data_IF_494950987807
#
_entry.id   IF_494950987807
#
_cell.length_a   1.000
_cell.length_b   1.000
_cell.length_c   1.000
_cell.angle_alpha   90.00
_cell.angle_beta   90.00
_cell.angle_gamma   90.00
#
_symmetry.space_group_name_H-M   'P 1'
#
loop_
_entity.id
_entity.type
_entity.pdbx_description
1 polymer ?
2 polymer ?
3 non-polymer ?
4 water ?
#
# COMPACT_ATOMS: atom_id res chain seq x y z
N UNK A 13 10.09 -28.19 1.29
CA UNK A 13 10.56 -28.15 2.71
C UNK A 13 10.98 -26.70 3.05
N UNK A 14 11.56 -26.50 4.25
CA UNK A 14 12.12 -25.22 4.73
C UNK A 14 12.86 -24.50 3.61
N UNK A 15 13.81 -25.18 2.98
CA UNK A 15 14.72 -24.65 1.93
C UNK A 15 13.92 -23.84 0.91
N UNK A 16 13.00 -24.50 0.21
CA UNK A 16 12.18 -23.94 -0.90
C UNK A 16 11.42 -22.71 -0.42
N UNK A 17 11.03 -22.69 0.86
CA UNK A 17 10.24 -21.58 1.48
C UNK A 17 11.16 -20.42 1.90
N UNK A 18 12.43 -20.71 2.23
CA UNK A 18 13.46 -19.67 2.47
C UNK A 18 13.81 -19.03 1.14
N UNK A 19 13.99 -19.84 0.10
CA UNK A 19 14.34 -19.37 -1.26
C UNK A 19 13.27 -18.41 -1.78
N UNK A 20 11.99 -18.72 -1.53
CA UNK A 20 10.85 -17.89 -1.92
C UNK A 20 10.88 -16.56 -1.15
N UNK A 21 11.01 -16.62 0.17
CA UNK A 21 11.12 -15.46 1.06
C UNK A 21 12.25 -14.54 0.58
N UNK A 22 13.34 -15.10 0.05
CA UNK A 22 14.54 -14.36 -0.43
C UNK A 22 14.20 -13.71 -1.78
N UNK A 23 13.67 -14.50 -2.71
CA UNK A 23 13.28 -14.06 -4.06
C UNK A 23 12.31 -12.87 -3.95
N UNK A 24 11.33 -12.97 -3.04
CA UNK A 24 10.29 -11.96 -2.83
C UNK A 24 10.92 -10.70 -2.24
N UNK A 25 11.78 -10.84 -1.23
CA UNK A 25 12.52 -9.72 -0.61
C UNK A 25 13.29 -8.94 -1.68
N UNK A 26 14.14 -9.64 -2.44
CA UNK A 26 14.97 -9.03 -3.50
C UNK A 26 14.08 -8.22 -4.43
N UNK A 27 12.96 -8.80 -4.83
CA UNK A 27 11.98 -8.22 -5.78
C UNK A 27 11.29 -6.99 -5.16
N UNK A 28 11.05 -7.03 -3.86
CA UNK A 28 10.41 -5.96 -3.08
C UNK A 28 11.31 -4.73 -3.08
N UNK A 29 12.61 -4.95 -2.80
CA UNK A 29 13.67 -3.90 -2.77
C UNK A 29 13.69 -3.17 -4.12
N UNK A 30 13.69 -3.93 -5.23
CA UNK A 30 13.70 -3.37 -6.62
C UNK A 30 12.41 -2.58 -6.88
N UNK A 31 11.26 -3.10 -6.48
CA UNK A 31 9.94 -2.57 -6.89
C UNK A 31 9.61 -1.30 -6.13
N UNK A 32 10.03 -1.22 -4.88
CA UNK A 32 9.63 -0.16 -3.93
C UNK A 32 10.86 0.63 -3.53
N UNK A 33 10.98 1.91 -3.98
CA UNK A 33 12.16 2.72 -3.70
C UNK A 33 12.38 2.97 -2.20
N UNK A 34 11.33 3.41 -1.52
CA UNK A 34 11.36 3.72 -0.07
C UNK A 34 10.85 2.51 0.73
N UNK A 35 11.78 1.73 1.28
CA UNK A 35 11.47 0.55 2.13
C UNK A 35 11.03 1.06 3.51
N UNK A 36 10.60 0.16 4.39
CA UNK A 36 10.32 0.46 5.81
C UNK A 36 11.64 0.78 6.53
N UNK A 37 12.74 0.16 6.13
CA UNK A 37 14.09 0.35 6.75
C UNK A 37 14.46 1.84 6.70
N UNK A 38 14.54 2.40 5.50
CA UNK A 38 14.88 3.81 5.23
C UNK A 38 13.85 4.72 5.92
N UNK A 39 12.57 4.33 5.85
CA UNK A 39 11.43 5.10 6.39
C UNK A 39 11.64 5.31 7.89
N UNK A 40 11.99 4.24 8.63
CA UNK A 40 12.14 4.29 10.10
C UNK A 40 13.34 5.18 10.43
N UNK A 41 14.46 4.98 9.75
CA UNK A 41 15.68 5.80 9.94
C UNK A 41 15.28 7.29 9.93
N UNK A 42 14.56 7.71 8.89
CA UNK A 42 14.10 9.12 8.71
C UNK A 42 13.24 9.55 9.89
N UNK A 43 12.29 8.72 10.32
CA UNK A 43 11.26 9.08 11.33
C UNK A 43 11.89 9.23 12.72
N UNK A 44 12.89 8.40 13.05
CA UNK A 44 13.59 8.39 14.36
C UNK A 44 14.68 9.48 14.40
N UNK A 45 15.14 9.90 13.21
CA UNK A 45 16.21 10.89 13.02
C UNK A 45 17.56 10.23 12.90
N UNK A 46 17.61 8.90 13.07
CA UNK A 46 18.85 8.10 13.13
C UNK A 46 19.57 8.10 11.76
N UNK A 47 18.97 8.70 10.75
CA UNK A 47 19.60 8.91 9.41
C UNK A 47 20.73 9.92 9.56
N UNK A 48 21.72 9.85 8.67
CA UNK A 48 22.79 10.87 8.48
C UNK A 48 22.37 11.83 7.35
N UNK A 49 21.09 11.83 6.97
CA UNK A 49 20.49 12.69 5.92
C UNK A 49 19.69 13.82 6.57
N UNK A 50 19.36 14.84 5.77
CA UNK A 50 18.61 16.06 6.18
C UNK A 50 17.20 15.66 6.62
N UNK A 51 16.76 16.11 7.80
CA UNK A 51 15.36 15.98 8.29
C UNK A 51 14.40 16.50 7.22
N UNK A 52 13.23 15.86 7.04
CA UNK A 52 12.30 16.24 5.97
C UNK A 52 11.49 17.50 6.30
N UNK A 53 11.08 18.23 5.27
CA UNK A 53 10.27 19.45 5.39
C UNK A 53 8.93 19.09 6.02
N UNK A 54 8.63 19.66 7.19
CA UNK A 54 7.40 19.39 7.98
C UNK A 54 6.27 20.29 7.47
N UNK A 55 5.19 19.70 6.96
CA UNK A 55 3.96 20.41 6.49
C UNK A 55 2.88 20.23 7.55
N UNK A 56 2.55 21.31 8.28
CA UNK A 56 1.63 21.31 9.46
C UNK A 56 0.47 22.30 9.25
N UNK A 57 0.50 23.12 8.18
CA UNK A 57 -0.60 24.08 7.83
C UNK A 57 -0.41 24.61 6.41
N UNK A 58 -1.39 25.40 5.94
CA UNK A 58 -1.45 25.97 4.56
C UNK A 58 -0.14 26.72 4.25
N UNK A 59 0.38 27.45 5.24
CA UNK A 59 1.64 28.24 5.11
C UNK A 59 2.80 27.32 4.76
N UNK A 60 3.07 26.35 5.63
CA UNK A 60 4.20 25.39 5.48
C UNK A 60 4.00 24.57 4.20
N UNK A 61 2.76 24.19 3.88
CA UNK A 61 2.44 23.51 2.59
C UNK A 61 2.96 24.36 1.42
N UNK A 62 2.60 25.64 1.39
CA UNK A 62 3.00 26.61 0.34
C UNK A 62 4.53 26.70 0.28
N UNK A 63 5.19 26.83 1.43
CA UNK A 63 6.67 26.94 1.51
C UNK A 63 7.32 25.64 1.06
N UNK A 64 6.58 24.52 1.10
CA UNK A 64 7.10 23.17 0.79
C UNK A 64 6.73 22.68 -0.61
N UNK A 65 6.39 23.58 -1.54
CA UNK A 65 6.17 23.25 -2.98
C UNK A 65 7.51 22.82 -3.62
N UNK A 66 8.63 23.29 -3.06
CA UNK A 66 10.01 23.13 -3.61
C UNK A 66 10.50 21.68 -3.43
N UNK A 67 9.76 20.84 -2.67
CA UNK A 67 10.13 19.41 -2.37
C UNK A 67 9.07 18.42 -2.85
N UNK A 68 7.92 18.87 -3.36
CA UNK A 68 6.85 17.93 -3.79
C UNK A 68 6.69 18.02 -5.31
N UNK A 69 5.96 17.06 -5.88
CA UNK A 69 5.61 17.01 -7.32
C UNK A 69 4.09 17.02 -7.47
N UNK A 70 3.53 18.15 -7.87
CA UNK A 70 2.09 18.26 -8.20
C UNK A 70 1.92 18.34 -9.72
N UNK A 71 2.99 18.67 -10.45
CA UNK A 71 3.07 18.71 -11.93
C UNK A 71 2.10 19.78 -12.46
N UNK A 81 -6.74 23.55 -7.24
CA UNK A 81 -6.69 25.04 -7.15
C UNK A 81 -6.80 25.50 -5.69
N UNK A 82 -7.61 24.81 -4.87
CA UNK A 82 -7.68 25.02 -3.39
C UNK A 82 -6.86 23.91 -2.68
N UNK A 83 -6.55 24.11 -1.40
CA UNK A 83 -5.55 23.30 -0.64
C UNK A 83 -5.99 21.83 -0.62
N UNK A 84 -7.09 21.51 0.06
CA UNK A 84 -7.62 20.13 0.22
C UNK A 84 -7.57 19.43 -1.14
N UNK A 85 -8.07 20.08 -2.19
CA UNK A 85 -8.13 19.54 -3.58
C UNK A 85 -6.70 19.28 -4.08
N UNK A 86 -5.80 20.26 -3.91
CA UNK A 86 -4.37 20.14 -4.36
C UNK A 86 -3.73 18.94 -3.65
N UNK A 87 -3.87 18.86 -2.32
CA UNK A 87 -3.37 17.73 -1.48
C UNK A 87 -3.91 16.41 -2.05
N UNK A 88 -5.19 16.37 -2.41
CA UNK A 88 -5.84 15.16 -2.97
C UNK A 88 -5.26 14.82 -4.36
N UNK A 89 -4.94 15.83 -5.17
CA UNK A 89 -4.31 15.65 -6.50
C UNK A 89 -2.88 15.11 -6.30
N UNK A 90 -2.19 15.58 -5.25
CA UNK A 90 -0.88 15.08 -4.83
C UNK A 90 -0.96 13.61 -4.46
N UNK A 91 -1.85 13.28 -3.52
CA UNK A 91 -2.12 11.90 -3.05
C UNK A 91 -2.57 11.02 -4.22
N UNK A 92 -3.14 11.61 -5.25
CA UNK A 92 -3.68 10.88 -6.42
C UNK A 92 -2.52 10.49 -7.35
N UNK A 93 -1.63 11.43 -7.62
CA UNK A 93 -0.39 11.25 -8.42
C UNK A 93 0.45 10.08 -7.88
N UNK A 94 0.70 10.10 -6.57
CA UNK A 94 1.60 9.16 -5.87
C UNK A 94 0.95 7.78 -5.86
N UNK A 95 -0.35 7.76 -5.60
CA UNK A 95 -1.16 6.54 -5.50
C UNK A 95 -1.13 5.77 -6.83
N UNK A 96 -0.95 6.46 -7.95
CA UNK A 96 -0.84 5.85 -9.30
C UNK A 96 0.55 5.22 -9.47
N UNK A 97 1.56 5.84 -8.91
CA UNK A 97 2.94 5.30 -8.96
C UNK A 97 3.00 4.03 -8.11
N UNK A 98 2.23 3.99 -7.02
CA UNK A 98 2.13 2.83 -6.12
C UNK A 98 1.56 1.65 -6.89
N UNK A 99 0.46 1.83 -7.60
CA UNK A 99 -0.18 0.76 -8.41
C UNK A 99 0.85 0.19 -9.40
N UNK A 100 1.67 1.04 -10.02
CA UNK A 100 2.70 0.60 -11.00
C UNK A 100 3.77 -0.23 -10.27
N UNK A 101 4.26 0.26 -9.14
CA UNK A 101 5.25 -0.44 -8.28
C UNK A 101 4.69 -1.81 -7.84
N UNK A 102 3.46 -1.84 -7.34
CA UNK A 102 2.78 -3.08 -6.85
C UNK A 102 2.60 -4.05 -8.04
N UNK A 103 2.22 -3.51 -9.20
CA UNK A 103 1.98 -4.31 -10.43
C UNK A 103 3.27 -5.02 -10.83
N UNK A 104 4.41 -4.32 -10.80
CA UNK A 104 5.72 -4.89 -11.18
C UNK A 104 6.11 -5.93 -10.12
N UNK A 105 5.81 -5.70 -8.84
CA UNK A 105 6.10 -6.64 -7.73
C UNK A 105 5.34 -7.94 -7.96
N UNK A 106 4.04 -7.85 -8.23
CA UNK A 106 3.13 -8.99 -8.51
C UNK A 106 3.72 -9.87 -9.62
N UNK A 107 4.21 -9.24 -10.70
CA UNK A 107 4.82 -9.93 -11.87
C UNK A 107 6.02 -10.77 -11.43
N UNK A 108 6.61 -10.48 -10.27
CA UNK A 108 7.78 -11.19 -9.71
C UNK A 108 7.35 -12.35 -8.79
N UNK A 109 6.06 -12.45 -8.43
CA UNK A 109 5.55 -13.53 -7.53
C UNK A 109 5.47 -14.81 -8.35
N UNK A 110 6.33 -15.82 -8.09
CA UNK A 110 6.41 -17.01 -8.96
C UNK A 110 5.03 -17.60 -9.29
N UNK A 111 4.71 -17.70 -10.58
CA UNK A 111 3.47 -18.32 -11.08
C UNK A 111 2.36 -17.30 -11.27
N UNK A 112 2.52 -16.06 -10.79
CA UNK A 112 1.47 -15.02 -10.93
C UNK A 112 1.23 -14.75 -12.44
N UNK A 113 2.30 -14.64 -13.23
CA UNK A 113 2.21 -14.27 -14.68
C UNK A 113 1.56 -15.42 -15.46
N UNK A 114 1.86 -16.68 -15.09
CA UNK A 114 1.30 -17.91 -15.70
C UNK A 114 -0.24 -17.96 -15.55
N UNK A 115 -0.82 -17.17 -14.65
CA UNK A 115 -2.29 -17.12 -14.46
C UNK A 115 -2.96 -16.51 -15.68
N UNK A 116 -4.24 -16.80 -15.84
CA UNK A 116 -5.19 -16.08 -16.72
C UNK A 116 -5.02 -14.56 -16.52
N UNK A 117 -4.72 -13.82 -17.58
CA UNK A 117 -4.48 -12.35 -17.55
C UNK A 117 -5.69 -11.63 -16.95
N UNK A 118 -6.89 -12.18 -17.08
CA UNK A 118 -8.14 -11.61 -16.50
C UNK A 118 -8.06 -11.75 -14.98
N UNK A 119 -7.47 -12.84 -14.49
CA UNK A 119 -7.31 -13.11 -13.04
C UNK A 119 -6.27 -12.11 -12.51
N UNK A 120 -5.12 -12.03 -13.16
CA UNK A 120 -4.03 -11.09 -12.78
C UNK A 120 -4.64 -9.70 -12.56
N UNK A 121 -5.44 -9.22 -13.48
CA UNK A 121 -6.11 -7.89 -13.39
C UNK A 121 -6.98 -7.83 -12.12
N UNK A 122 -7.76 -8.87 -11.86
CA UNK A 122 -8.76 -8.92 -10.75
C UNK A 122 -8.05 -8.86 -9.38
N UNK A 123 -7.04 -9.70 -9.20
CA UNK A 123 -6.16 -9.75 -8.01
C UNK A 123 -5.64 -8.34 -7.71
N UNK A 124 -4.98 -7.71 -8.68
CA UNK A 124 -4.46 -6.33 -8.57
C UNK A 124 -5.60 -5.36 -8.29
N UNK A 125 -6.67 -5.43 -9.07
CA UNK A 125 -7.83 -4.50 -8.94
C UNK A 125 -8.18 -4.38 -7.45
N UNK A 126 -8.32 -5.52 -6.76
CA UNK A 126 -8.81 -5.59 -5.34
C UNK A 126 -7.64 -5.43 -4.36
N UNK A 127 -6.46 -5.95 -4.72
CA UNK A 127 -5.28 -6.06 -3.86
C UNK A 127 -4.59 -4.73 -3.56
N UNK A 128 -4.52 -3.80 -4.52
CA UNK A 128 -3.60 -2.61 -4.47
C UNK A 128 -3.90 -1.73 -3.26
N UNK A 129 -5.18 -1.46 -2.96
CA UNK A 129 -5.59 -0.58 -1.83
C UNK A 129 -5.19 -1.21 -0.52
N UNK A 130 -5.40 -2.52 -0.39
CA UNK A 130 -4.98 -3.32 0.78
C UNK A 130 -3.45 -3.14 0.94
N UNK A 131 -2.70 -3.23 -0.14
CA UNK A 131 -1.22 -3.13 -0.11
C UNK A 131 -0.77 -1.68 0.06
N UNK A 132 -1.53 -0.71 -0.46
CA UNK A 132 -1.17 0.72 -0.30
C UNK A 132 -1.29 1.06 1.20
N UNK A 133 -2.35 0.64 1.87
CA UNK A 133 -2.57 0.94 3.32
C UNK A 133 -1.58 0.16 4.15
N UNK A 134 -1.14 -1.00 3.69
CA UNK A 134 -0.14 -1.83 4.39
C UNK A 134 1.18 -1.08 4.40
N UNK A 135 1.62 -0.62 3.23
CA UNK A 135 2.95 0.01 3.02
C UNK A 135 2.93 1.50 3.45
N UNK A 136 1.77 2.14 3.53
CA UNK A 136 1.61 3.50 4.09
C UNK A 136 2.04 3.46 5.55
N UNK A 137 1.68 2.41 6.25
CA UNK A 137 1.97 2.22 7.68
C UNK A 137 3.49 2.26 7.89
N UNK A 138 4.25 1.75 6.95
CA UNK A 138 5.73 1.83 6.94
C UNK A 138 6.15 3.32 7.05
N UNK A 139 5.42 4.24 6.41
CA UNK A 139 5.79 5.67 6.35
C UNK A 139 5.10 6.45 7.47
N UNK A 140 4.41 5.81 8.39
CA UNK A 140 3.56 6.52 9.37
C UNK A 140 4.04 6.33 10.81
N UNK A 141 3.65 7.28 11.67
CA UNK A 141 3.65 7.22 13.16
C UNK A 141 2.38 7.91 13.64
N UNK A 142 2.19 8.10 14.95
CA UNK A 142 0.91 8.67 15.47
C UNK A 142 0.80 10.15 15.05
N UNK A 143 1.94 10.82 14.85
CA UNK A 143 2.05 12.26 14.51
C UNK A 143 1.94 12.54 13.01
N UNK A 144 2.40 11.67 12.11
CA UNK A 144 2.27 12.00 10.67
C UNK A 144 2.87 10.99 9.72
N UNK A 145 2.88 11.35 8.44
CA UNK A 145 3.28 10.42 7.35
C UNK A 145 4.33 11.09 6.47
N UNK A 146 5.37 10.34 6.12
CA UNK A 146 6.41 10.74 5.16
C UNK A 146 5.82 10.77 3.76
N UNK A 147 6.17 11.79 2.99
CA UNK A 147 5.69 11.98 1.61
C UNK A 147 6.89 12.32 0.71
N UNK A 148 6.69 12.35 -0.60
CA UNK A 148 7.74 12.64 -1.61
C UNK A 148 9.02 11.90 -1.25
N UNK A 149 8.94 10.57 -1.16
CA UNK A 149 10.10 9.65 -0.99
C UNK A 149 10.86 10.03 0.28
N UNK A 150 10.15 10.41 1.34
CA UNK A 150 10.69 10.62 2.68
C UNK A 150 11.33 11.99 2.89
N UNK A 151 11.24 12.91 1.92
CA UNK A 151 11.86 14.25 2.04
C UNK A 151 10.80 15.30 2.43
N UNK A 152 9.56 14.85 2.63
CA UNK A 152 8.47 15.61 3.26
C UNK A 152 7.82 14.81 4.40
N UNK A 153 7.21 15.50 5.36
CA UNK A 153 6.47 14.89 6.50
C UNK A 153 5.19 15.68 6.76
N UNK A 154 4.04 15.13 6.40
CA UNK A 154 2.73 15.79 6.55
C UNK A 154 2.07 15.29 7.83
N UNK A 155 1.69 16.21 8.72
CA UNK A 155 1.24 15.89 10.11
C UNK A 155 -0.20 15.42 10.09
N UNK A 156 -0.56 14.58 11.03
CA UNK A 156 -1.90 13.98 11.18
C UNK A 156 -2.91 15.09 11.41
N UNK A 157 -2.60 15.99 12.37
CA UNK A 157 -3.48 17.12 12.78
C UNK A 157 -3.82 17.98 11.56
N UNK A 158 -2.84 18.23 10.69
CA UNK A 158 -3.00 19.04 9.46
C UNK A 158 -4.03 18.36 8.53
N UNK A 159 -4.01 17.04 8.43
CA UNK A 159 -4.89 16.23 7.54
C UNK A 159 -6.30 16.10 8.14
N UNK A 160 -6.43 16.05 9.47
CA UNK A 160 -7.73 16.10 10.20
C UNK A 160 -8.42 17.46 9.97
N UNK A 161 -7.65 18.55 10.06
CA UNK A 161 -8.12 19.96 10.04
C UNK A 161 -8.64 20.35 8.64
N UNK A 162 -8.38 19.54 7.61
CA UNK A 162 -8.94 19.75 6.24
C UNK A 162 -10.47 19.79 6.31
N UNK A 163 -11.10 20.55 5.40
CA UNK A 163 -12.59 20.67 5.33
C UNK A 163 -13.15 19.38 4.74
N UNK A 164 -14.28 18.89 5.26
CA UNK A 164 -14.92 17.61 4.87
C UNK A 164 -15.32 17.68 3.40
N UNK A 165 -15.40 16.55 2.64
CA UNK A 165 -15.15 15.19 3.18
C UNK A 165 -13.67 14.79 3.39
N UNK A 166 -12.73 15.62 2.91
CA UNK A 166 -11.26 15.40 2.98
C UNK A 166 -10.79 15.39 4.43
N UNK A 167 -11.62 15.88 5.35
CA UNK A 167 -11.30 16.07 6.78
C UNK A 167 -10.80 14.81 7.44
N UNK A 168 -11.38 13.65 7.11
CA UNK A 168 -11.08 12.36 7.79
C UNK A 168 -10.89 11.27 6.73
N UNK A 169 -10.31 11.65 5.60
CA UNK A 169 -9.92 10.75 4.48
C UNK A 169 -8.72 9.87 4.89
N UNK A 170 -7.72 10.43 5.56
CA UNK A 170 -6.44 9.74 5.92
C UNK A 170 -6.48 9.25 7.36
N UNK A 171 -7.42 9.74 8.17
CA UNK A 171 -7.49 9.43 9.63
C UNK A 171 -7.58 7.91 9.85
N UNK A 172 -8.48 7.16 9.15
CA UNK A 172 -8.58 5.70 9.36
C UNK A 172 -7.32 4.90 8.98
N UNK A 173 -6.49 5.43 8.07
CA UNK A 173 -5.17 4.85 7.69
C UNK A 173 -4.20 4.99 8.85
N UNK A 174 -4.18 6.16 9.50
CA UNK A 174 -3.36 6.42 10.71
C UNK A 174 -3.76 5.45 11.82
N UNK A 175 -5.08 5.30 12.04
CA UNK A 175 -5.64 4.40 13.11
C UNK A 175 -5.13 2.98 12.90
N UNK A 176 -5.17 2.50 11.65
CA UNK A 176 -4.73 1.14 11.24
C UNK A 176 -3.23 0.99 11.43
N UNK A 177 -2.46 1.94 10.92
CA UNK A 177 -0.98 1.95 10.94
C UNK A 177 -0.46 1.86 12.38
N UNK A 178 -1.11 2.53 13.31
CA UNK A 178 -0.70 2.56 14.74
C UNK A 178 -0.73 1.12 15.27
N UNK A 179 -1.86 0.43 15.06
CA UNK A 179 -2.07 -0.99 15.45
C UNK A 179 -1.10 -1.90 14.65
N UNK A 180 -0.93 -1.67 13.34
CA UNK A 180 -0.16 -2.58 12.46
C UNK A 180 1.34 -2.49 12.73
N UNK A 181 1.82 -1.29 13.03
CA UNK A 181 3.27 -1.03 13.24
C UNK A 181 3.70 -1.72 14.55
N UNK A 182 2.75 -1.95 15.47
CA UNK A 182 2.94 -2.67 16.76
C UNK A 182 3.59 -4.04 16.53
N UNK A 183 3.22 -4.70 15.43
CA UNK A 183 3.73 -6.06 15.06
C UNK A 183 5.22 -5.98 14.72
N UNK A 184 5.77 -4.79 14.54
CA UNK A 184 7.21 -4.55 14.30
C UNK A 184 7.69 -5.46 13.17
N UNK A 185 6.92 -5.55 12.08
CA UNK A 185 7.31 -6.36 10.89
C UNK A 185 8.45 -5.66 10.17
N UNK A 186 9.31 -6.37 9.48
CA UNK A 186 10.37 -5.71 8.70
C UNK A 186 10.11 -5.95 7.20
N UNK A 187 11.01 -5.51 6.36
CA UNK A 187 10.84 -5.55 4.90
C UNK A 187 10.69 -6.99 4.42
N UNK A 188 11.48 -7.91 4.98
CA UNK A 188 11.50 -9.34 4.59
C UNK A 188 10.15 -10.00 4.95
N UNK A 189 9.49 -9.57 6.02
CA UNK A 189 8.15 -10.07 6.42
C UNK A 189 7.09 -9.48 5.50
N UNK A 190 7.17 -8.16 5.28
CA UNK A 190 6.18 -7.39 4.47
C UNK A 190 6.18 -7.93 3.04
N UNK A 191 7.36 -8.24 2.47
CA UNK A 191 7.49 -8.75 1.09
C UNK A 191 6.55 -9.92 0.88
N UNK A 192 6.48 -10.82 1.86
CA UNK A 192 5.66 -12.05 1.78
C UNK A 192 4.21 -11.71 2.12
N UNK A 193 3.98 -10.93 3.17
CA UNK A 193 2.62 -10.53 3.57
C UNK A 193 1.88 -9.95 2.36
N UNK A 194 2.54 -9.07 1.62
CA UNK A 194 2.00 -8.35 0.44
C UNK A 194 1.66 -9.37 -0.67
N UNK A 195 2.56 -10.31 -0.94
CA UNK A 195 2.34 -11.40 -1.92
C UNK A 195 1.08 -12.20 -1.54
N UNK A 196 0.89 -12.45 -0.25
CA UNK A 196 -0.27 -13.25 0.27
C UNK A 196 -1.55 -12.49 -0.03
N UNK A 197 -1.55 -11.17 0.17
CA UNK A 197 -2.74 -10.31 -0.03
C UNK A 197 -3.11 -10.35 -1.51
N UNK A 198 -2.12 -10.28 -2.40
CA UNK A 198 -2.37 -10.25 -3.87
C UNK A 198 -2.99 -11.59 -4.27
N UNK A 199 -2.52 -12.71 -3.74
CA UNK A 199 -3.00 -14.04 -4.15
C UNK A 199 -4.21 -14.45 -3.34
N UNK A 200 -5.24 -13.61 -3.22
CA UNK A 200 -6.47 -13.93 -2.47
C UNK A 200 -7.46 -14.58 -3.42
N UNK A 201 -7.69 -15.88 -3.26
CA UNK A 201 -8.50 -16.68 -4.20
C UNK A 201 -9.99 -16.37 -4.07
N UNK A 202 -10.36 -15.37 -3.27
CA UNK A 202 -11.78 -15.09 -2.95
C UNK A 202 -12.16 -13.69 -3.44
N UNK A 203 -11.45 -13.15 -4.40
CA UNK A 203 -11.81 -11.83 -5.00
C UNK A 203 -13.00 -12.04 -5.93
N UNK A 204 -14.00 -11.14 -5.90
CA UNK A 204 -15.12 -11.21 -6.83
C UNK A 204 -14.69 -11.33 -8.29
N UNK A 205 -15.10 -12.41 -8.96
CA UNK A 205 -15.07 -12.51 -10.42
C UNK A 205 -13.83 -13.21 -10.93
N UNK A 206 -13.16 -13.99 -10.09
CA UNK A 206 -12.05 -14.84 -10.55
C UNK A 206 -12.64 -16.00 -11.35
N UNK A 207 -11.88 -16.55 -12.29
CA UNK A 207 -12.32 -17.65 -13.18
C UNK A 207 -11.62 -18.96 -12.80
N UNK A 208 -10.39 -18.90 -12.33
CA UNK A 208 -9.58 -20.10 -12.05
C UNK A 208 -8.94 -19.95 -10.66
N UNK A 209 -9.72 -20.17 -9.63
CA UNK A 209 -9.35 -19.98 -8.20
C UNK A 209 -8.23 -20.96 -7.80
N UNK A 210 -8.28 -22.22 -8.24
CA UNK A 210 -7.39 -23.32 -7.76
C UNK A 210 -5.92 -22.89 -7.81
N UNK A 211 -5.36 -22.50 -8.99
CA UNK A 211 -3.94 -22.18 -9.11
C UNK A 211 -3.52 -20.89 -8.35
N UNK A 212 -4.49 -20.02 -8.04
CA UNK A 212 -4.29 -18.83 -7.15
C UNK A 212 -4.06 -19.33 -5.71
N UNK A 213 -4.96 -20.18 -5.22
CA UNK A 213 -4.91 -20.78 -3.85
C UNK A 213 -3.66 -21.66 -3.73
N UNK A 214 -3.25 -22.35 -4.78
CA UNK A 214 -2.04 -23.20 -4.75
C UNK A 214 -0.83 -22.34 -4.41
N UNK A 215 -0.74 -21.15 -4.99
CA UNK A 215 0.42 -20.22 -4.77
C UNK A 215 0.29 -19.59 -3.37
N UNK A 216 -0.91 -19.10 -3.00
CA UNK A 216 -1.13 -18.43 -1.69
C UNK A 216 -0.78 -19.38 -0.57
N UNK A 217 -1.29 -20.59 -0.66
CA UNK A 217 -0.99 -21.74 0.21
C UNK A 217 0.53 -21.78 0.39
N UNK A 218 1.26 -21.78 -0.69
CA UNK A 218 2.73 -21.82 -0.66
C UNK A 218 3.30 -20.57 0.03
N UNK A 219 2.76 -19.39 -0.28
CA UNK A 219 3.23 -18.08 0.27
C UNK A 219 2.99 -18.03 1.78
N UNK A 220 1.88 -18.60 2.24
CA UNK A 220 1.47 -18.57 3.67
C UNK A 220 2.43 -19.43 4.50
N UNK A 221 2.90 -20.55 3.96
CA UNK A 221 3.91 -21.40 4.62
C UNK A 221 5.18 -20.58 4.76
N UNK A 222 5.60 -19.97 3.64
CA UNK A 222 6.80 -19.10 3.54
C UNK A 222 6.70 -17.98 4.58
N UNK A 223 5.52 -17.37 4.71
CA UNK A 223 5.27 -16.26 5.67
C UNK A 223 5.39 -16.80 7.11
N UNK A 224 4.69 -17.87 7.44
CA UNK A 224 4.72 -18.53 8.77
C UNK A 224 6.17 -18.82 9.19
N UNK A 225 6.98 -19.41 8.30
CA UNK A 225 8.40 -19.80 8.57
C UNK A 225 9.23 -18.53 8.84
N UNK A 226 9.09 -17.51 7.97
CA UNK A 226 9.76 -16.19 8.08
C UNK A 226 9.52 -15.60 9.48
N UNK A 227 8.29 -15.68 9.96
CA UNK A 227 7.86 -15.06 11.24
C UNK A 227 8.41 -15.83 12.42
N UNK A 228 8.60 -17.13 12.26
CA UNK A 228 9.25 -17.99 13.30
C UNK A 228 10.74 -17.62 13.35
N UNK A 229 11.42 -17.62 12.20
CA UNK A 229 12.88 -17.38 12.09
C UNK A 229 13.22 -15.94 12.49
N UNK A 230 12.47 -14.94 12.02
CA UNK A 230 12.88 -13.51 12.05
C UNK A 230 12.33 -12.84 13.32
N UNK A 231 11.31 -13.43 13.95
CA UNK A 231 10.74 -12.98 15.27
C UNK A 231 10.53 -14.17 16.19
N UNK A 232 11.59 -14.97 16.51
CA UNK A 232 11.43 -16.20 17.29
C UNK A 232 10.98 -15.97 18.75
N UNK A 233 11.01 -14.72 19.24
CA UNK A 233 10.46 -14.36 20.58
C UNK A 233 8.96 -14.07 20.44
N UNK A 234 8.57 -13.31 19.42
CA UNK A 234 7.15 -13.02 19.08
C UNK A 234 6.49 -14.32 18.62
N UNK A 235 5.56 -14.87 19.40
CA UNK A 235 4.87 -16.15 19.08
C UNK A 235 3.45 -15.86 18.57
N UNK A 236 3.03 -16.56 17.50
CA UNK A 236 1.70 -16.42 16.82
C UNK A 236 1.50 -14.96 16.35
N UNK A 237 2.58 -14.37 15.89
CA UNK A 237 2.60 -13.13 15.09
C UNK A 237 1.91 -13.41 13.75
N UNK A 238 2.14 -14.61 13.20
CA UNK A 238 1.47 -15.15 12.00
C UNK A 238 -0.06 -15.08 12.20
N UNK A 239 -0.54 -15.56 13.34
CA UNK A 239 -1.97 -15.58 13.67
C UNK A 239 -2.46 -14.15 13.72
N UNK A 240 -1.74 -13.28 14.45
CA UNK A 240 -2.12 -11.84 14.68
C UNK A 240 -2.20 -11.13 13.33
N UNK A 241 -1.20 -11.36 12.48
CA UNK A 241 -1.05 -10.76 11.13
C UNK A 241 -2.21 -11.18 10.20
N UNK A 242 -2.71 -12.40 10.31
CA UNK A 242 -3.81 -12.89 9.43
C UNK A 242 -5.14 -12.28 9.86
N UNK A 243 -5.27 -11.93 11.14
CA UNK A 243 -6.47 -11.24 11.70
C UNK A 243 -6.54 -9.83 11.10
N UNK A 244 -5.38 -9.12 11.07
CA UNK A 244 -5.21 -7.74 10.49
C UNK A 244 -5.60 -7.74 9.00
N UNK A 245 -5.26 -8.80 8.28
CA UNK A 245 -5.51 -8.93 6.82
C UNK A 245 -7.01 -8.86 6.52
N UNK A 246 -7.86 -9.21 7.49
CA UNK A 246 -9.34 -9.21 7.37
C UNK A 246 -9.87 -7.82 7.75
N UNK A 247 -9.13 -7.06 8.56
CA UNK A 247 -9.41 -5.63 8.89
C UNK A 247 -9.26 -4.77 7.64
N UNK A 248 -8.20 -4.99 6.87
CA UNK A 248 -7.85 -4.14 5.71
C UNK A 248 -9.04 -4.08 4.76
N UNK A 249 -9.69 -5.21 4.47
CA UNK A 249 -10.84 -5.25 3.54
C UNK A 249 -11.90 -4.25 3.99
N UNK A 250 -12.43 -4.45 5.21
CA UNK A 250 -13.43 -3.55 5.85
C UNK A 250 -12.94 -2.12 5.66
N UNK A 251 -11.70 -1.86 6.06
CA UNK A 251 -10.99 -0.55 6.01
C UNK A 251 -10.96 -0.03 4.55
N UNK A 252 -10.66 -0.89 3.57
CA UNK A 252 -10.60 -0.53 2.11
C UNK A 252 -12.00 -0.21 1.59
N UNK A 253 -13.05 -0.87 2.11
CA UNK A 253 -14.46 -0.63 1.69
C UNK A 253 -14.87 0.78 2.14
N UNK A 254 -14.57 1.14 3.39
CA UNK A 254 -14.81 2.50 3.94
C UNK A 254 -14.22 3.52 2.98
N UNK A 255 -12.97 3.30 2.60
CA UNK A 255 -12.19 4.20 1.72
C UNK A 255 -12.91 4.33 0.36
N UNK A 256 -13.27 3.20 -0.26
CA UNK A 256 -13.92 3.13 -1.60
C UNK A 256 -15.19 3.99 -1.58
N UNK A 257 -15.94 3.93 -0.49
CA UNK A 257 -17.24 4.63 -0.36
C UNK A 257 -16.99 6.13 -0.13
N UNK A 258 -16.00 6.50 0.67
CA UNK A 258 -15.65 7.93 0.88
C UNK A 258 -15.23 8.54 -0.46
N UNK A 259 -14.59 7.76 -1.31
CA UNK A 259 -14.17 8.17 -2.66
C UNK A 259 -15.42 8.25 -3.55
N UNK A 260 -16.29 7.25 -3.52
CA UNK A 260 -17.65 7.24 -4.16
C UNK A 260 -18.34 8.60 -3.86
N UNK A 261 -18.39 8.99 -2.60
CA UNK A 261 -18.99 10.28 -2.11
C UNK A 261 -18.26 11.46 -2.77
N UNK A 262 -16.95 11.49 -2.63
CA UNK A 262 -16.07 12.58 -3.11
C UNK A 262 -16.24 12.78 -4.62
N UNK A 263 -16.34 11.69 -5.40
CA UNK A 263 -16.54 11.75 -6.88
C UNK A 263 -17.78 12.61 -7.17
N UNK A 264 -18.86 12.39 -6.41
CA UNK A 264 -20.20 13.00 -6.64
C UNK A 264 -20.21 14.47 -6.16
N UNK A 265 -19.91 14.70 -4.88
CA UNK A 265 -20.05 16.01 -4.18
C UNK A 265 -19.14 17.06 -4.81
N UNK A 266 -17.93 16.67 -5.24
CA UNK A 266 -16.91 17.58 -5.83
C UNK A 266 -17.04 17.56 -7.35
N UNK A 267 -17.25 18.74 -7.94
CA UNK A 267 -17.52 18.93 -9.40
C UNK A 267 -16.19 19.08 -10.15
N UNK A 268 -15.28 19.87 -9.58
CA UNK A 268 -14.10 20.46 -10.28
C UNK A 268 -13.09 19.35 -10.60
N UNK A 269 -12.64 18.61 -9.59
CA UNK A 269 -11.51 17.64 -9.64
C UNK A 269 -11.88 16.38 -10.45
N UNK A 270 -11.07 16.04 -11.45
CA UNK A 270 -11.18 14.77 -12.20
C UNK A 270 -10.32 13.70 -11.50
N UNK A 271 -10.76 12.44 -11.57
CA UNK A 271 -10.07 11.26 -10.98
C UNK A 271 -9.20 10.60 -12.06
N UNK A 272 -7.97 10.18 -11.72
CA UNK A 272 -6.97 9.65 -12.68
C UNK A 272 -7.52 8.39 -13.34
N UNK A 273 -7.38 8.25 -14.68
CA UNK A 273 -7.85 7.07 -15.41
C UNK A 273 -7.58 5.70 -14.74
N UNK A 274 -6.33 5.43 -14.36
CA UNK A 274 -5.90 4.13 -13.76
C UNK A 274 -6.68 3.87 -12.47
N UNK A 275 -6.84 4.90 -11.65
CA UNK A 275 -7.67 4.82 -10.42
C UNK A 275 -9.10 4.48 -10.82
N UNK A 276 -9.67 5.17 -11.82
CA UNK A 276 -11.05 4.93 -12.34
C UNK A 276 -11.19 3.46 -12.77
N UNK A 277 -10.23 2.93 -13.53
CA UNK A 277 -10.19 1.49 -13.95
C UNK A 277 -10.41 0.61 -12.71
N UNK A 278 -9.65 0.88 -11.66
CA UNK A 278 -9.64 0.06 -10.43
C UNK A 278 -10.97 0.23 -9.71
N UNK A 279 -11.37 1.45 -9.36
CA UNK A 279 -12.48 1.72 -8.40
C UNK A 279 -13.84 1.39 -9.02
N UNK A 280 -13.98 1.50 -10.34
CA UNK A 280 -15.27 1.19 -11.02
C UNK A 280 -15.50 -0.31 -10.93
N UNK A 281 -16.72 -0.72 -10.57
CA UNK A 281 -17.13 -2.12 -10.28
C UNK A 281 -16.30 -2.66 -9.11
N UNK A 282 -16.24 -1.91 -8.00
CA UNK A 282 -15.54 -2.32 -6.76
C UNK A 282 -16.48 -2.08 -5.57
N UNK A 283 -16.86 -3.16 -4.86
CA UNK A 283 -17.74 -3.18 -3.67
C UNK A 283 -19.03 -2.39 -3.97
N UNK B 2 -12.08 -2.13 -20.80
CA UNK B 2 -11.72 -3.47 -20.24
C UNK B 2 -10.32 -3.42 -19.60
N UNK B 3 -10.11 -2.51 -18.63
CA UNK B 3 -8.88 -2.40 -17.79
C UNK B 3 -7.64 -2.24 -18.68
N UNK B 4 -7.70 -1.32 -19.66
CA UNK B 4 -6.66 -1.10 -20.71
C UNK B 4 -5.28 -0.86 -20.07
N UNK B 5 -5.19 0.02 -19.07
CA UNK B 5 -3.89 0.44 -18.46
C UNK B 5 -3.31 -0.73 -17.65
N UNK B 6 -4.13 -1.33 -16.78
CA UNK B 6 -3.75 -2.53 -15.98
C UNK B 6 -3.24 -3.62 -16.92
N UNK B 7 -4.00 -3.87 -18.01
CA UNK B 7 -3.62 -4.82 -19.11
C UNK B 7 -2.21 -4.48 -19.61
N UNK B 8 -1.95 -3.20 -19.90
CA UNK B 8 -0.68 -2.74 -20.52
C UNK B 8 0.45 -2.88 -19.50
N UNK B 9 0.19 -2.52 -18.24
CA UNK B 9 1.17 -2.59 -17.12
C UNK B 9 1.56 -4.05 -16.85
N UNK B 10 0.62 -4.98 -17.03
CA UNK B 10 0.87 -6.44 -16.90
C UNK B 10 1.63 -6.96 -18.12
N UNK B 11 1.21 -6.53 -19.33
CA UNK B 11 1.79 -6.97 -20.63
C UNK B 11 3.24 -6.47 -20.74
N UNK B 12 3.47 -5.18 -20.51
CA UNK B 12 4.83 -4.56 -20.44
C UNK B 12 5.65 -5.27 -19.36
X LIG C 1 -5.97 9.20 -2.91
X LIG C 1 -5.38 8.53 -2.03
X LIG C 1 -6.56 10.29 -2.69
X LIG C 1 -5.98 8.67 -4.31
X LIG C 1 -7.09 7.64 -4.44
X LIG C 1 -8.07 7.94 -5.14
X LIG C 1 -6.98 6.59 -3.82
#
# INVERSE_FOLDING_TARGET
AEISSDIDQLNPESADLRALAKHLYDSYIKSFPLTKAKARAILTGKTTDKSPFVIYDMNSLMMGEDKIKFKHITPLQEQSKEVAIRIFQGCQFRCVEAVQEITEYAKSIPGFVNLDLNDQVTLLKYGVHEIIYTMLASLMNKDGVLISEGQGFMTREFLKSLRKPFGDFMEPKFEFAVKFNALELDDSDLAIFIAVIILSGDRPGLLNVKPIEDIQDNLLQALELQLKLNHPESSQLFAKLLQKMTDLRQIVTEHVQLLQVIKKTETDMSLHPLLQEIYKDLY
ERHKILHRLLQEGSPS
MLA C1 O1A O1B C2 C3 O3A O3B
#
